data_IF_276228434121
#
_entry.id   IF_276228434121
#
_cell.length_a   1.000
_cell.length_b   1.000
_cell.length_c   1.000
_cell.angle_alpha   90.00
_cell.angle_beta   90.00
_cell.angle_gamma   90.00
#
_symmetry.space_group_name_H-M   'P 1'
#
loop_
_entity.id
_entity.type
_entity.pdbx_description
1 polymer ?
#
# COMPACT_ATOMS: atom_id res chain seq x y z
N UNK A 1 2.18 13.10 0.21
CA UNK A 1 2.14 11.81 -1.10
C UNK A 1 2.85 11.66 -2.11
N UNK A 2 3.19 12.77 -3.05
CA UNK A 2 4.27 12.64 -4.30
C UNK A 2 5.61 12.32 -4.07
N UNK A 3 6.11 13.12 -2.55
CA UNK A 3 7.81 12.50 -2.49
C UNK A 3 7.62 11.14 -2.03
N UNK A 4 7.03 11.21 -0.70
CA UNK A 4 7.22 9.72 -0.52
C UNK A 4 6.67 8.46 -1.69
N UNK A 5 5.91 8.92 -2.68
CA UNK A 5 5.68 7.74 -4.07
C UNK A 5 6.93 8.08 -4.82
N UNK A 6 7.71 8.87 -5.16
CA UNK A 6 8.98 9.15 -5.69
C UNK A 6 9.82 8.35 -5.01
N UNK A 7 10.22 9.02 -3.94
CA UNK A 7 11.35 7.96 -2.64
C UNK A 7 11.04 6.02 -3.31
N UNK A 8 9.83 6.03 -2.85
CA UNK A 8 9.46 4.49 -3.39
C UNK A 8 9.88 4.22 -4.17
N UNK A 9 9.41 4.86 -5.40
CA UNK A 9 9.41 4.40 -6.80
C UNK A 9 11.02 4.27 -7.13
N UNK A 10 11.75 5.14 -6.61
CA UNK A 10 13.35 5.40 -7.26
C UNK A 10 13.99 4.44 -6.41
N UNK A 11 13.78 3.09 -5.29
CA UNK A 11 14.07 2.52 -4.32
C UNK A 11 14.99 3.48 -3.41
N UNK A 12 14.59 4.64 -2.85
CA UNK A 12 14.95 5.08 -1.72
C UNK A 12 15.03 4.66 -0.81
N UNK A 13 13.87 4.65 -0.50
CA UNK A 13 12.60 3.63 0.51
C UNK A 13 11.90 2.41 0.01
N UNK A 14 11.80 1.04 0.89
CA UNK A 14 11.31 0.32 0.67
C UNK A 14 10.24 0.47 0.73
N UNK A 15 9.21 0.83 1.53
CA UNK A 15 7.82 0.89 1.71
C UNK A 15 7.63 2.66 2.20
N UNK A 16 6.34 2.63 2.11
CA UNK A 16 5.47 3.78 2.68
C UNK A 16 4.50 3.56 3.50
N UNK A 17 3.56 4.61 4.22
CA UNK A 17 2.76 4.70 4.63
C UNK A 17 2.42 6.08 4.31
N UNK A 18 0.77 6.21 3.86
CA UNK A 18 0.11 7.55 3.88
C UNK A 18 -1.25 7.62 4.76
N UNK A 19 -1.41 8.77 5.03
CA UNK A 19 -3.08 9.22 5.78
C UNK A 19 -3.56 10.35 5.24
N UNK A 20 -5.18 9.80 5.05
CA UNK A 20 -5.93 10.78 4.46
C UNK A 20 -7.15 11.09 5.32
N UNK A 21 -8.25 11.66 4.48
CA UNK A 21 -9.44 11.78 5.11
C UNK A 21 -9.98 9.94 4.74
N UNK A 22 -10.07 9.67 3.32
CA UNK A 22 -10.72 8.40 3.11
C UNK A 22 -9.68 7.66 2.40
N UNK A 23 -8.39 7.63 2.22
CA UNK A 23 -7.03 7.11 1.94
C UNK A 23 -6.86 6.58 0.31
N UNK A 24 -8.35 6.64 -0.46
CA UNK A 24 -8.55 7.29 -1.87
C UNK A 24 -7.61 8.39 -2.75
N UNK A 25 -7.56 9.67 -1.92
CA UNK A 25 -7.19 10.06 -3.06
C UNK A 25 -5.47 10.39 -2.53
N UNK A 26 -4.53 9.81 -1.42
CA UNK A 26 -3.34 9.42 -1.66
C UNK A 26 -3.29 8.10 -1.96
N UNK A 27 -4.10 7.44 -2.40
CA UNK A 27 -3.65 6.04 -2.94
C UNK A 27 -3.32 6.53 -4.94
N UNK A 28 -4.42 7.14 -5.21
CA UNK A 28 -4.63 7.50 -6.56
C UNK A 28 -3.62 8.48 -7.02
N UNK A 29 -3.10 9.31 -5.89
CA UNK A 29 -2.41 10.43 -6.26
C UNK A 29 -0.70 9.68 -6.14
N UNK A 30 -0.61 8.50 -5.25
CA UNK A 30 0.54 7.73 -5.22
C UNK A 30 0.63 6.66 -6.58
N UNK A 31 -0.69 5.98 -6.78
CA UNK A 31 0.02 4.80 -7.80
C UNK A 31 -0.24 5.84 -9.30
N UNK A 32 -0.32 6.89 -9.34
CA UNK A 32 0.59 7.64 -10.83
C UNK A 32 2.09 8.13 -10.74
N UNK A 33 2.95 7.52 -10.01
CA UNK A 33 3.93 7.08 -9.88
C UNK A 33 4.04 5.94 -10.28
N UNK A 34 5.12 5.58 -11.64
CA UNK A 34 5.32 4.37 -12.55
C UNK A 34 6.44 3.67 -10.99
N UNK A 35 5.98 2.45 -10.96
CA UNK A 35 6.52 1.35 -9.78
C UNK A 35 5.85 1.49 -8.28
N UNK A 36 5.21 2.26 -8.44
CA UNK A 36 4.28 2.89 -7.05
C UNK A 36 3.08 1.55 -6.91
N UNK A 37 2.73 0.59 -5.97
CA UNK A 37 1.60 0.04 -5.81
C UNK A 37 0.95 0.18 -4.38
N UNK A 38 0.36 1.05 -4.34
CA UNK A 38 -0.41 1.85 -3.10
C UNK A 38 -2.01 1.52 -3.41
N UNK A 39 -1.99 0.43 -1.95
CA UNK A 39 -3.23 0.14 -1.65
C UNK A 39 -3.81 0.62 -0.86
N UNK A 40 -5.38 1.21 -0.69
CA UNK A 40 -6.11 1.83 0.34
C UNK A 40 -6.72 0.22 1.48
N UNK A 41 -6.11 0.11 2.68
CA UNK A 41 -6.81 -0.64 3.52
C UNK A 41 -7.83 -0.28 4.50
N UNK A 42 -8.91 -0.93 4.90
CA UNK A 42 -9.75 -0.88 6.04
C UNK A 42 -9.54 -1.64 7.27
N UNK A 43 -9.37 -2.54 7.36
CA UNK A 43 -8.97 -3.46 8.29
C UNK A 43 -7.67 -4.35 7.95
N UNK A 44 -7.15 -5.30 8.82
CA UNK A 44 -6.06 -6.52 8.84
C UNK A 44 -5.70 -6.81 7.68
N UNK A 45 -6.90 -7.77 7.31
CA UNK A 45 -7.30 -8.41 6.37
C UNK A 45 -6.66 -7.90 4.74
N UNK A 46 -7.44 -7.04 4.85
CA UNK A 46 -7.11 -5.83 3.88
C UNK A 46 -5.70 -5.56 3.66
N UNK A 47 -5.15 -4.76 4.33
CA UNK A 47 -3.88 -4.80 4.33
C UNK A 47 -2.64 -6.09 4.04
N UNK A 48 -3.18 -6.79 5.15
CA UNK A 48 -2.55 -8.85 4.59
C UNK A 48 -2.37 -8.91 3.03
N UNK A 49 -3.54 -9.09 2.57
CA UNK A 49 -3.88 -9.06 1.02
C UNK A 49 -3.76 -8.30 0.34
N UNK A 50 -3.02 -6.93 0.70
CA UNK A 50 -3.06 -5.73 -0.33
C UNK A 50 -1.33 -6.25 -0.13
N UNK A 51 -0.72 -6.66 0.66
CA UNK A 51 1.34 -6.90 0.85
C UNK A 51 1.24 -8.65 0.24
N UNK A 52 0.49 -9.44 0.75
CA UNK A 52 0.35 -10.70 0.01
C UNK A 52 0.34 -10.93 -1.66
N UNK A 53 -0.63 -10.27 -2.03
CA UNK A 53 -0.89 -10.59 -3.08
C UNK A 53 -0.68 -9.54 -4.14
N UNK A 54 -0.32 -8.60 -3.75
CA UNK A 54 -0.39 -7.03 -4.80
C UNK A 54 1.18 -6.99 -4.56
N UNK A 55 2.01 -6.84 -3.94
CA UNK A 55 2.84 -6.58 -3.29
C UNK A 55 3.43 -5.24 -3.27
N UNK A 56 2.14 -4.52 -2.35
CA UNK A 56 1.80 -3.55 -2.00
C UNK A 56 2.82 -2.36 -1.20
N UNK A 57 3.86 -1.76 -1.93
CA UNK A 57 4.84 -0.76 -1.10
C UNK A 57 4.47 0.26 -0.80
N UNK A 58 2.91 0.77 -0.59
CA UNK A 58 2.57 1.81 -0.07
C UNK A 58 0.96 1.59 0.62
N UNK A 59 0.89 1.94 1.92
CA UNK A 59 -0.24 1.61 2.48
C UNK A 59 -0.85 2.89 2.56
N UNK A 60 -2.38 2.58 2.12
CA UNK A 60 -2.82 4.17 2.66
C UNK A 60 -4.10 3.67 3.14
N UNK A 61 -4.34 4.71 4.40
CA UNK A 61 -5.37 4.30 5.14
C UNK A 61 -6.18 5.84 5.57
N UNK A 62 -7.32 5.53 5.84
CA UNK A 62 -8.74 6.60 5.75
C UNK A 62 -8.90 6.83 7.09
N UNK A 63 -8.58 8.23 7.47
CA UNK A 63 -9.14 8.24 8.93
C UNK A 63 -10.53 8.86 9.32
N UNK A 64 -11.64 8.53 8.68
CA UNK A 64 -12.83 8.58 8.34
C UNK A 64 -13.66 7.54 9.06
N UNK A 65 -12.50 6.31 7.99
CA UNK A 65 -12.86 4.79 8.03
C UNK A 65 -12.25 3.92 8.72
N UNK A 66 -11.48 4.12 9.30
CA UNK A 66 -9.95 3.26 9.99
C UNK A 66 -10.32 3.66 11.84
N UNK A 67 -10.81 3.04 12.21
CA UNK A 67 -11.04 3.20 13.93
C UNK A 67 -9.16 3.33 14.20
N UNK A 68 -8.54 4.51 15.30
CA UNK A 68 -7.46 4.34 15.84
C UNK A 68 -7.00 2.93 16.32
N UNK A 69 -7.69 2.54 17.29
CA UNK A 69 -7.42 1.44 17.88
C UNK A 69 -6.65 0.32 17.10
N UNK A 70 -7.13 0.71 15.84
CA UNK A 70 -7.19 -0.78 14.65
C UNK A 70 -5.63 -0.63 13.89
N UNK A 71 -5.25 0.90 13.84
CA UNK A 71 -4.45 1.52 12.69
C UNK A 71 -3.13 0.75 13.04
N UNK A 72 -2.78 0.53 14.35
CA UNK A 72 -1.50 -0.09 15.01
C UNK A 72 -1.55 -1.72 14.47
N UNK A 73 -2.45 -2.11 14.30
CA UNK A 73 -2.61 -3.88 13.85
C UNK A 73 -2.74 -3.85 12.66
N UNK A 74 -3.22 -2.99 11.81
CA UNK A 74 -2.92 -2.69 10.36
C UNK A 74 -1.82 -2.69 9.35
N UNK A 75 -0.93 -1.94 9.93
CA UNK A 75 0.17 -1.07 9.78
C UNK A 75 1.41 -2.70 10.13
N UNK A 76 1.01 -2.91 11.10
CA UNK A 76 1.81 -4.45 11.75
C UNK A 76 1.89 -5.67 11.16
N UNK A 77 0.42 -5.43 10.29
CA UNK A 77 0.65 -6.83 9.36
C UNK A 77 0.87 -6.70 8.07
N UNK A 78 0.81 -5.46 7.63
CA UNK A 78 1.30 -5.47 6.46
C UNK A 78 2.96 -5.10 6.00
N UNK A 79 3.69 -4.62 7.22
CA UNK A 79 4.79 -4.79 7.44
C UNK A 79 5.19 -5.79 7.65
N UNK A 80 4.77 -7.12 7.87
CA UNK A 80 5.36 -8.58 8.89
C UNK A 80 4.93 -9.10 7.55
N UNK A 81 3.74 -9.48 6.66
CA UNK A 81 3.34 -9.88 5.82
C UNK A 81 4.47 -10.23 4.46
N UNK A 82 4.55 -11.21 4.17
CA UNK A 82 5.76 -11.34 3.15
C UNK A 82 4.61 -11.26 1.52
N UNK A 83 5.40 -11.12 0.25
CA UNK A 83 4.14 -11.63 -0.52
C UNK A 83 4.72 -12.58 -0.96
N UNK A 84 3.30 -13.40 -1.89
CA UNK A 84 2.86 -14.58 -1.38
C UNK A 84 3.88 -15.08 -3.30
N UNK A 85 4.15 -14.17 -4.09
CA UNK A 85 4.33 -14.37 -5.44
C UNK A 85 3.84 -15.50 -6.16
N UNK A 86 4.25 -16.13 -6.54
CA UNK A 86 3.28 -17.60 -7.79
C UNK A 86 1.96 -16.55 -9.25
N UNK A 87 1.20 -17.20 -8.91
CA UNK A 87 0.06 -16.15 -9.53
C UNK A 87 -0.28 -15.28 -9.75
N UNK A 88 0.54 -14.13 -8.42
CA UNK A 88 0.25 -13.18 -8.87
C UNK A 88 0.90 -12.21 -9.39
N UNK A 89 2.33 -12.57 -9.73
CA UNK A 89 3.26 -11.83 -10.27
C UNK A 89 3.01 -11.53 -11.52
N UNK A 90 1.74 -12.59 -11.98
CA UNK A 90 1.43 -12.00 -13.60
C UNK A 90 0.81 -10.99 -13.72
N UNK A 91 -0.40 -10.89 -12.48
CA UNK A 91 -0.91 -9.29 -12.78
C UNK A 91 -0.61 -8.08 -11.74
N UNK A 92 0.79 -8.61 -11.05
CA UNK A 92 2.08 -6.96 -10.59
C UNK A 92 2.08 -6.58 -12.21
N UNK A 93 2.57 -7.25 -12.76
CA UNK A 93 3.47 -7.05 -14.27
C UNK A 93 2.39 -6.53 -15.35
N UNK A 94 1.13 -6.40 -14.98
CA UNK A 94 0.21 -6.16 -15.78
C UNK A 94 -0.11 -4.32 -15.80
N UNK A 95 0.56 -4.15 -14.09
CA UNK A 95 -0.04 -3.11 -13.41
C UNK A 95 1.87 -2.29 -13.54
N UNK A 96 2.72 -3.01 -13.88
CA UNK A 96 3.52 -2.04 -13.93
C UNK A 96 4.88 -2.07 -15.36
N UNK A 97 3.64 -2.16 -16.42
CA UNK A 97 3.72 -1.59 -17.98
C UNK A 97 3.00 -0.37 -17.98
#
# INVERSE_FOLDING_TARGET
IRPLALAVAQGELERGVVFGGSGNGEAMAANRCRGVRCAVSWNVESARLARAHNDANILSLGQRLVPEQQVLAIVDVWLSTRFEAGRHVARIRKLDT
#
